data_IF_475994857781
#
_entry.id   IF_475994857781
#
_cell.length_a   1.000
_cell.length_b   1.000
_cell.length_c   1.000
_cell.angle_alpha   90.00
_cell.angle_beta   90.00
_cell.angle_gamma   90.00
#
_symmetry.space_group_name_H-M   'P 1'
#
loop_
_entity.id
_entity.type
_entity.pdbx_description
1 polymer ?
#
# COMPACT_ATOMS: atom_id res chain seq x y z
N UNK A 1 13.26 -0.94 -27.59
CA UNK A 1 12.94 0.13 -27.19
C UNK A 1 11.15 0.48 -26.90
N UNK A 2 10.59 0.96 -25.51
CA UNK A 2 9.22 0.16 -25.21
C UNK A 2 8.49 1.68 -25.63
N UNK A 3 7.38 0.90 -26.49
CA UNK A 3 6.88 2.10 -26.78
C UNK A 3 5.84 2.68 -25.66
N UNK A 4 6.04 4.20 -25.87
CA UNK A 4 4.76 4.93 -24.39
C UNK A 4 3.86 4.45 -24.37
N UNK A 5 3.28 4.27 -23.10
CA UNK A 5 1.90 3.85 -23.08
C UNK A 5 1.10 5.37 -23.55
N UNK A 6 -0.26 4.59 -24.31
CA UNK A 6 -1.36 5.40 -24.83
C UNK A 6 -1.69 6.74 -24.46
N UNK A 7 -1.57 6.47 -22.36
CA UNK A 7 -1.55 7.77 -22.22
C UNK A 7 -0.62 8.92 -21.48
N UNK A 8 0.09 8.46 -22.03
CA UNK A 8 1.64 9.41 -21.70
C UNK A 8 2.00 9.98 -23.08
N UNK A 9 1.17 9.32 -24.57
CA UNK A 9 1.08 9.97 -25.46
C UNK A 9 -0.12 11.11 -25.76
N UNK A 10 -1.54 10.96 -25.10
CA UNK A 10 -2.04 11.70 -25.05
C UNK A 10 -1.83 13.08 -24.24
N UNK A 11 -0.97 12.93 -23.27
CA UNK A 11 -0.58 13.56 -22.24
C UNK A 11 0.87 14.69 -23.00
N UNK A 12 1.40 14.09 -23.85
CA UNK A 12 2.13 14.56 -25.01
C UNK A 12 1.50 15.43 -25.60
N UNK A 13 0.28 14.96 -26.21
CA UNK A 13 -0.44 16.31 -27.05
C UNK A 13 -0.93 17.37 -26.50
N UNK A 14 -1.50 16.80 -25.79
CA UNK A 14 -1.93 18.14 -24.99
C UNK A 14 -1.17 19.71 -24.47
N UNK A 15 -0.14 18.72 -23.78
CA UNK A 15 1.42 19.70 -23.13
C UNK A 15 1.95 20.29 -24.82
N UNK A 16 2.04 20.13 -25.49
CA UNK A 16 2.17 20.13 -26.86
C UNK A 16 1.41 21.44 -27.47
N UNK A 17 0.04 20.92 -27.44
CA UNK A 17 -0.68 21.87 -27.67
C UNK A 17 -0.71 23.19 -26.58
N UNK A 18 -0.62 23.30 -25.49
CA UNK A 18 -0.76 24.38 -24.45
C UNK A 18 0.78 25.37 -24.96
N UNK A 19 1.93 24.61 -24.69
CA UNK A 19 3.07 25.59 -25.22
C UNK A 19 3.16 26.11 -26.42
N UNK A 20 2.51 25.37 -27.45
CA UNK A 20 2.50 26.11 -28.95
C UNK A 20 1.65 27.12 -28.95
N UNK A 21 0.13 27.35 -28.30
CA UNK A 21 -0.83 27.90 -28.08
C UNK A 21 -0.21 29.08 -27.33
N UNK A 22 0.73 29.13 -25.79
CA UNK A 22 1.35 30.30 -24.73
C UNK A 22 2.65 30.65 -26.00
N UNK A 23 3.07 30.00 -27.17
CA UNK A 23 4.38 30.72 -27.87
C UNK A 23 3.54 31.08 -28.72
N UNK A 24 2.08 31.29 -29.16
CA UNK A 24 1.49 32.13 -30.10
C UNK A 24 1.92 31.31 -32.05
N UNK A 25 2.14 29.62 -31.65
CA UNK A 25 2.80 29.32 -32.90
C UNK A 25 1.54 28.58 -33.83
N UNK A 26 1.61 28.64 -34.79
CA UNK A 26 1.01 27.92 -35.46
C UNK A 26 1.51 26.06 -35.46
N UNK A 27 0.06 25.24 -35.97
CA UNK A 27 1.21 23.59 -36.51
C UNK A 27 2.02 23.67 -37.53
N UNK A 28 1.52 24.73 -38.21
CA UNK A 28 2.68 24.35 -39.78
C UNK A 28 4.09 24.91 -38.98
N UNK A 29 4.23 26.04 -38.51
CA UNK A 29 5.28 26.80 -38.10
C UNK A 29 5.92 25.40 -36.36
N UNK A 30 5.40 24.79 -36.12
CA UNK A 30 5.99 24.12 -34.99
C UNK A 30 6.62 23.04 -35.86
N UNK A 31 5.42 21.76 -36.83
CA UNK A 31 6.21 21.37 -37.74
C UNK A 31 7.01 21.50 -38.83
N UNK A 32 7.62 22.91 -39.06
CA UNK A 32 8.66 22.94 -40.50
C UNK A 32 10.12 22.38 -39.88
N UNK A 33 10.60 21.54 -40.81
CA UNK A 33 11.61 20.88 -40.56
C UNK A 33 11.79 19.82 -39.57
N UNK A 34 10.36 19.17 -38.92
CA UNK A 34 10.34 18.40 -38.43
C UNK A 34 9.41 17.26 -38.73
N UNK A 35 8.76 17.22 -39.31
CA UNK A 35 7.37 16.78 -39.53
C UNK A 35 6.68 17.17 -40.52
N UNK A 36 5.12 17.12 -40.54
CA UNK A 36 4.04 17.17 -41.14
C UNK A 36 3.15 18.35 -40.12
N UNK A 37 2.28 19.31 -40.50
CA UNK A 37 1.27 19.76 -39.97
C UNK A 37 0.35 18.87 -39.76
N UNK A 38 -0.04 17.76 -40.26
CA UNK A 38 -0.64 16.77 -39.92
C UNK A 38 -0.14 15.95 -38.60
N UNK A 39 0.36 15.15 -38.95
CA UNK A 39 1.02 14.43 -38.00
C UNK A 39 1.23 15.75 -36.52
N UNK A 40 1.44 16.94 -36.43
CA UNK A 40 1.75 17.56 -35.24
C UNK A 40 -0.29 17.63 -34.99
N UNK A 41 -1.23 17.61 -35.55
CA UNK A 41 -2.48 17.76 -35.24
C UNK A 41 -3.09 16.57 -35.00
N UNK A 42 -2.65 15.53 -35.37
CA UNK A 42 -2.78 14.19 -35.11
C UNK A 42 -2.35 13.90 -33.54
N UNK A 43 -0.66 14.12 -33.49
CA UNK A 43 -0.59 14.15 -31.74
C UNK A 43 -1.76 14.95 -30.88
N UNK A 44 -1.78 16.63 -31.21
CA UNK A 44 -2.73 17.57 -30.24
C UNK A 44 -3.66 16.68 -30.02
N UNK A 45 -4.64 16.11 -31.19
CA UNK A 45 -6.35 15.61 -30.86
C UNK A 45 -6.40 14.47 -30.35
N UNK A 46 -5.12 13.51 -30.83
CA UNK A 46 -5.27 12.16 -30.74
C UNK A 46 -3.91 11.07 -30.17
N UNK A 47 -3.30 12.06 -29.92
CA UNK A 47 -1.93 11.40 -28.78
C UNK A 47 -1.16 10.45 -30.01
N UNK A 48 -1.71 10.57 -31.46
CA UNK A 48 -0.93 9.45 -32.21
C UNK A 48 0.19 9.95 -32.92
N UNK A 49 1.26 9.28 -32.72
CA UNK A 49 2.48 9.81 -33.38
C UNK A 49 3.03 8.53 -34.07
N UNK A 50 3.97 8.66 -35.30
CA UNK A 50 4.46 7.58 -35.86
C UNK A 50 5.96 7.16 -35.51
N UNK A 51 6.78 8.31 -35.36
CA UNK A 51 8.30 8.31 -34.74
C UNK A 51 8.68 9.21 -33.59
N UNK A 52 8.74 7.92 -32.77
CA UNK A 52 9.36 8.98 -31.57
C UNK A 52 10.29 9.44 -31.76
N UNK A 53 11.32 9.15 -32.85
CA UNK A 53 12.82 10.02 -32.78
C UNK A 53 12.89 12.03 -32.87
N UNK A 54 11.51 12.02 -32.82
CA UNK A 54 10.91 13.69 -33.19
C UNK A 54 10.95 14.42 -32.08
N UNK A 55 9.97 13.56 -30.87
CA UNK A 55 9.59 14.16 -29.90
C UNK A 55 10.27 15.10 -28.84
N UNK A 56 11.75 15.13 -28.95
CA UNK A 56 12.63 15.70 -27.95
C UNK A 56 13.01 17.27 -28.88
N UNK A 57 12.97 16.91 -30.23
CA UNK A 57 12.98 18.27 -31.38
C UNK A 57 12.20 19.15 -31.19
N UNK A 58 10.62 18.45 -30.75
CA UNK A 58 9.64 19.23 -30.42
C UNK A 58 9.52 20.16 -29.23
N UNK A 59 9.50 19.45 -28.31
CA UNK A 59 9.96 19.35 -26.72
C UNK A 59 11.51 21.00 -26.41
N UNK A 60 12.42 20.41 -27.52
CA UNK A 60 13.54 21.61 -27.27
C UNK A 60 12.83 22.70 -28.74
N UNK A 61 11.54 22.59 -29.10
CA UNK A 61 11.76 23.99 -30.24
C UNK A 61 10.25 24.81 -28.86
N UNK A 62 9.43 23.98 -28.68
CA UNK A 62 8.80 24.72 -27.43
C UNK A 62 9.19 25.13 -25.96
N UNK A 63 10.49 24.94 -25.64
CA UNK A 63 11.33 25.05 -24.67
C UNK A 63 10.20 24.16 -23.40
N UNK A 64 10.38 23.39 -23.50
CA UNK A 64 9.44 22.18 -22.53
C UNK A 64 11.06 20.85 -21.99
N UNK A 65 11.17 21.28 -20.98
CA UNK A 65 11.76 20.24 -20.14
C UNK A 65 11.24 19.26 -20.16
N UNK A 66 11.55 17.89 -20.50
CA UNK A 66 11.26 16.66 -20.98
C UNK A 66 10.85 16.25 -19.06
N UNK A 67 11.16 16.84 -18.04
CA UNK A 67 10.70 16.76 -16.59
C UNK A 67 9.24 17.36 -16.60
N UNK A 68 8.72 18.14 -17.53
CA UNK A 68 7.56 18.57 -17.46
C UNK A 68 6.24 17.63 -17.87
N UNK A 69 6.72 16.77 -19.50
CA UNK A 69 6.17 15.52 -19.28
C UNK A 69 5.76 14.89 -17.65
N UNK A 70 7.07 14.80 -16.68
CA UNK A 70 7.04 14.62 -15.24
C UNK A 70 5.94 15.45 -14.25
N UNK A 71 5.61 16.87 -14.71
CA UNK A 71 4.68 16.94 -13.91
C UNK A 71 3.46 16.26 -13.82
N UNK A 72 3.61 15.91 -11.90
CA UNK A 72 2.83 15.08 -11.62
C UNK A 72 1.33 14.70 -12.41
N UNK A 73 1.33 13.58 -12.87
CA UNK A 73 -0.10 12.73 -12.68
C UNK A 73 -1.25 12.84 -11.61
N UNK A 74 -1.99 12.98 -11.78
CA UNK A 74 -3.46 12.76 -10.83
C UNK A 74 -3.30 11.36 -10.42
N UNK A 75 -2.54 10.41 -11.05
CA UNK A 75 -1.74 9.17 -10.33
C UNK A 75 -0.72 9.10 -9.79
N UNK A 76 0.34 10.07 -10.37
CA UNK A 76 1.35 9.75 -8.97
C UNK A 76 1.13 10.95 -8.11
N UNK A 77 0.43 11.84 -8.43
CA UNK A 77 0.71 12.77 -6.98
C UNK A 77 -0.88 11.52 -6.27
N UNK A 78 -1.86 11.03 -6.23
CA UNK A 78 -2.43 10.19 -5.69
C UNK A 78 -1.47 9.29 -5.16
N UNK A 79 -0.40 8.52 -5.75
CA UNK A 79 0.66 7.24 -5.43
C UNK A 79 1.30 7.98 -3.81
N UNK A 80 2.20 9.69 -4.05
CA UNK A 80 2.50 9.89 -3.29
C UNK A 80 1.76 10.27 -1.87
N UNK A 81 0.66 11.25 -2.43
CA UNK A 81 -0.32 11.46 -1.32
C UNK A 81 -0.39 10.05 -0.17
N UNK A 82 -1.08 9.20 -0.95
CA UNK A 82 -1.45 7.74 -0.05
C UNK A 82 0.08 7.39 0.00
N UNK A 83 0.86 7.08 -0.68
CA UNK A 83 2.26 6.56 0.23
C UNK A 83 2.32 7.57 1.79
N UNK A 84 1.91 8.83 2.15
CA UNK A 84 2.82 9.79 2.94
C UNK A 84 1.60 9.10 3.72
N UNK A 85 0.57 9.07 3.66
CA UNK A 85 -0.88 8.58 4.14
C UNK A 85 -0.30 7.40 5.27
N UNK A 86 -0.55 6.58 4.32
CA UNK A 86 0.14 4.65 4.79
C UNK A 86 1.04 5.04 5.90
N UNK A 87 2.32 5.73 5.47
CA UNK A 87 3.25 6.04 6.50
C UNK A 87 2.85 6.23 7.64
N UNK A 88 2.00 7.74 7.49
CA UNK A 88 1.43 7.93 8.87
C UNK A 88 0.86 6.46 9.75
N UNK A 89 -0.28 5.77 9.01
CA UNK A 89 -1.04 4.74 9.83
C UNK A 89 0.11 3.83 9.76
N UNK A 90 1.08 3.58 9.34
CA UNK A 90 2.50 2.50 9.88
C UNK A 90 3.03 3.04 10.67
N UNK A 91 3.41 4.19 11.30
CA UNK A 91 4.16 4.98 12.28
C UNK A 91 3.05 5.49 13.59
N UNK A 92 2.13 5.04 13.31
CA UNK A 92 0.82 5.13 14.35
C UNK A 92 -0.05 6.17 15.02
N UNK A 93 0.38 7.41 13.52
CA UNK A 93 0.07 9.10 13.50
C UNK A 93 -1.77 9.03 12.66
N UNK A 94 -2.21 8.16 13.20
CA UNK A 94 -3.96 7.83 12.85
C UNK A 94 -4.44 9.53 12.35
N UNK A 95 -4.39 10.45 13.43
CA UNK A 95 -5.11 11.67 12.95
C UNK A 95 -4.26 12.90 12.22
N UNK A 96 -2.95 12.22 11.96
CA UNK A 96 -2.42 13.18 11.07
C UNK A 96 -2.42 12.17 9.35
N UNK A 97 -2.63 10.92 9.55
CA UNK A 97 -3.01 10.48 8.35
C UNK A 97 -4.97 10.61 8.02
N UNK A 98 -6.10 11.20 8.67
CA UNK A 98 -6.51 11.13 9.04
C UNK A 98 -6.97 12.81 8.06
N UNK A 99 -6.15 13.78 8.72
CA UNK A 99 -6.37 14.87 8.23
C UNK A 99 -5.67 15.03 6.70
N UNK A 100 -4.60 14.18 6.22
CA UNK A 100 -4.20 14.11 5.05
C UNK A 100 -5.36 13.73 4.00
N UNK A 101 -5.71 12.67 4.66
CA UNK A 101 -7.16 11.91 3.92
C UNK A 101 -8.11 12.86 3.84
N UNK A 102 -8.52 13.84 4.23
CA UNK A 102 -9.69 15.00 4.20
C UNK A 102 -9.11 15.81 3.36
N UNK A 103 -7.88 16.63 3.16
CA UNK A 103 -7.36 16.97 2.03
C UNK A 103 -7.23 16.61 0.67
N UNK A 104 -7.28 15.00 0.61
CA UNK A 104 -7.29 14.17 -0.60
C UNK A 104 -8.18 14.50 -1.35
N UNK A 105 -8.47 15.00 -2.33
CA UNK A 105 -9.58 14.40 -3.43
C UNK A 105 -9.96 13.10 -4.06
N UNK A 106 -10.91 12.66 -3.74
CA UNK A 106 -11.10 11.35 -4.33
C UNK A 106 -11.24 11.26 -5.51
N UNK A 107 -11.45 12.10 -6.12
CA UNK A 107 -12.27 12.14 -7.43
C UNK A 107 -11.11 12.22 -8.42
N UNK A 108 -9.73 12.86 -7.88
CA UNK A 108 -8.69 12.98 -8.80
C UNK A 108 -7.69 11.23 -8.22
N UNK A 109 -8.46 10.82 -7.51
CA UNK A 109 -7.89 9.27 -7.42
C UNK A 109 -7.91 8.19 -8.67
N UNK A 110 -7.32 7.98 -9.76
CA UNK A 110 -7.65 7.55 -11.13
C UNK A 110 -6.82 5.68 -11.09
N UNK A 111 -7.76 5.23 -11.17
CA UNK A 111 -7.79 3.76 -10.88
C UNK A 111 -7.90 2.77 -10.19
N UNK A 112 -8.23 1.55 -10.22
CA UNK A 112 -9.01 1.03 -8.75
C UNK A 112 -7.88 0.90 -8.14
N UNK A 113 -6.62 0.07 -8.07
CA UNK A 113 -5.80 0.32 -6.78
C UNK A 113 -5.71 1.59 -6.25
N UNK A 114 -5.86 3.07 -6.56
CA UNK A 114 -5.62 3.94 -5.49
C UNK A 114 -6.75 4.15 -5.05
N UNK A 115 -7.77 4.02 -5.33
CA UNK A 115 -8.99 3.93 -5.15
C UNK A 115 -9.27 2.91 -3.52
N UNK A 116 -8.89 1.85 -4.05
CA UNK A 116 -9.17 0.53 -2.89
C UNK A 116 -7.71 0.57 -2.08
N UNK A 117 -6.51 1.41 -1.98
CA UNK A 117 -5.44 2.34 -1.37
C UNK A 117 -6.36 3.20 0.14
N UNK A 118 -7.17 4.36 -0.59
CA UNK A 118 -7.67 5.11 -0.57
C UNK A 118 -8.86 4.44 0.46
N UNK A 119 -9.49 3.74 0.33
CA UNK A 119 -10.61 3.07 1.09
C UNK A 119 -10.29 2.28 2.57
N UNK A 120 -8.99 1.50 2.02
CA UNK A 120 -8.19 0.51 2.92
C UNK A 120 -7.49 1.85 4.19
N UNK A 121 -7.49 2.97 3.77
CA UNK A 121 -6.24 3.73 4.82
C UNK A 121 -7.50 4.82 5.35
N UNK A 122 -8.95 4.79 4.59
CA UNK A 122 -9.81 5.48 5.64
C UNK A 122 -10.17 4.46 6.57
N UNK A 123 -10.61 3.18 6.20
CA UNK A 123 -11.26 2.52 7.61
C UNK A 123 -9.48 1.86 8.30
N UNK A 124 -9.03 2.51 8.23
CA UNK A 124 -8.02 2.48 9.17
C UNK A 124 -7.87 3.50 10.19
N UNK A 125 -8.14 5.13 9.76
CA UNK A 125 -8.47 5.77 10.34
C UNK A 125 -9.47 5.90 11.14
N UNK A 126 -10.82 5.84 10.63
CA UNK A 126 -12.12 5.02 11.45
C UNK A 126 -12.07 4.29 12.62
N UNK A 127 -11.16 2.89 12.45
CA UNK A 127 -10.68 2.22 13.44
C UNK A 127 -9.90 2.62 14.69
N UNK A 128 -9.04 3.49 14.60
CA UNK A 128 -7.97 4.08 15.18
C UNK A 128 -8.13 5.52 15.23
N UNK A 129 -9.14 6.37 15.56
CA UNK A 129 -9.36 7.55 15.76
C UNK A 129 -10.99 7.86 16.35
N UNK A 130 -11.78 8.87 16.45
CA UNK A 130 -13.66 8.83 16.88
C UNK A 130 -14.23 8.58 16.13
N UNK A 131 -14.08 7.55 14.51
CA UNK A 131 -14.77 6.66 13.54
C UNK A 131 -15.22 5.73 14.00
N UNK A 132 -16.79 5.79 13.31
CA UNK A 132 -17.60 4.61 13.07
C UNK A 132 -16.91 3.37 12.93
N UNK A 133 -17.40 2.30 14.12
CA UNK A 133 -16.47 0.71 13.50
C UNK A 133 -17.85 0.73 12.01
N UNK A 134 -19.14 0.68 12.20
CA UNK A 134 -19.64 0.33 10.50
C UNK A 134 -19.20 0.81 9.30
N UNK A 135 -18.52 2.10 9.36
CA UNK A 135 -18.44 2.79 8.52
C UNK A 135 -16.47 2.33 8.17
N UNK A 136 -16.00 1.92 9.14
CA UNK A 136 -14.72 1.16 8.81
C UNK A 136 -15.30 -0.13 8.14
N UNK A 137 -15.84 -0.76 8.44
CA UNK A 137 -16.54 -2.09 7.94
C UNK A 137 -16.65 -1.83 6.62
N UNK A 138 -17.30 -1.04 6.53
CA UNK A 138 -17.74 -0.42 4.89
C UNK A 138 -16.80 -0.08 4.28
N UNK A 139 -15.82 0.95 4.41
CA UNK A 139 -14.73 0.87 3.91
C UNK A 139 -14.14 -0.19 3.54
N UNK A 140 -13.60 -1.60 4.38
CA UNK A 140 -12.53 -2.28 3.91
C UNK A 140 -13.68 -3.28 3.02
N UNK A 141 -14.76 -2.88 2.73
CA UNK A 141 -15.85 -4.04 2.17
C UNK A 141 -15.60 -3.58 0.75
N UNK A 142 -15.45 -2.14 0.43
CA UNK A 142 -15.46 -1.35 -0.66
C UNK A 142 -14.22 -1.69 -1.42
N UNK A 143 -13.09 -2.27 -1.02
CA UNK A 143 -12.21 -2.78 -1.15
C UNK A 143 -12.38 -4.45 -1.89
N UNK A 144 -12.71 -5.26 -0.73
CA UNK A 144 -13.23 -6.04 -0.64
C UNK A 144 -13.76 -7.11 -2.18
N UNK A 145 -15.31 -6.18 -2.14
CA UNK A 145 -16.27 -5.96 -3.02
C UNK A 145 -15.21 -6.35 -4.87
N UNK A 146 -14.38 -5.49 -4.78
CA UNK A 146 -13.63 -5.38 -6.35
C UNK A 146 -12.43 -6.04 -6.29
N UNK A 147 -12.06 -7.33 -5.25
CA UNK A 147 -10.58 -7.83 -5.26
C UNK A 147 -10.29 -8.43 -6.15
N UNK A 148 -11.21 -8.84 -7.01
CA UNK A 148 -10.97 -9.52 -8.60
C UNK A 148 -9.66 -8.72 -9.16
N UNK A 149 -10.11 -7.42 -9.18
CA UNK A 149 -9.34 -6.65 -10.13
C UNK A 149 -8.14 -5.98 -9.12
N UNK A 150 -8.05 -5.97 -7.83
CA UNK A 150 -6.74 -5.88 -7.21
C UNK A 150 -6.16 -6.77 -7.16
N UNK A 151 -4.32 -6.26 -8.01
CA UNK A 151 -3.73 -7.37 -8.02
C UNK A 151 -3.02 -7.19 -6.60
N UNK A 152 -3.12 -6.05 -6.11
CA UNK A 152 -2.04 -6.42 -4.78
C UNK A 152 -3.09 -7.72 -4.07
N UNK A 153 -1.72 -7.96 -3.17
CA UNK A 153 -2.39 -9.22 -2.57
C UNK A 153 -2.41 -8.46 -1.15
N UNK A 154 -1.02 -7.67 -0.97
CA UNK A 154 -0.89 -7.20 0.55
C UNK A 154 -1.85 -6.29 0.92
N UNK A 155 -2.41 -5.17 -0.18
CA UNK A 155 -3.83 -4.30 -0.02
C UNK A 155 -4.72 -5.41 0.71
N UNK A 156 -5.03 -6.62 0.35
CA UNK A 156 -6.26 -7.51 0.62
C UNK A 156 -5.86 -7.90 1.36
N UNK A 157 -4.87 -8.21 2.18
CA UNK A 157 -4.26 -8.67 3.40
C UNK A 157 -4.74 -7.60 4.62
N UNK A 158 -4.25 -6.20 4.36
CA UNK A 158 -4.54 -5.06 5.19
C UNK A 158 -5.69 -5.01 5.57
N UNK A 159 -6.82 -5.16 4.57
CA UNK A 159 -8.32 -5.13 4.31
C UNK A 159 -9.21 -5.60 4.96
N UNK A 160 -8.73 -7.05 5.23
CA UNK A 160 -9.53 -8.08 5.79
C UNK A 160 -8.65 -8.22 6.97
N UNK A 161 -7.09 -7.53 7.27
CA UNK A 161 -6.46 -8.18 9.22
C UNK A 161 -7.70 -6.28 9.58
N UNK A 162 -7.88 -5.31 9.15
CA UNK A 162 -9.05 -4.26 9.69
C UNK A 162 -9.98 -4.58 9.89
N UNK A 163 -10.81 -5.58 9.01
CA UNK A 163 -12.03 -6.13 9.22
C UNK A 163 -12.40 -6.81 10.54
N UNK A 164 -10.79 -7.75 10.76
CA UNK A 164 -10.87 -8.70 12.01
C UNK A 164 -10.81 -7.63 13.10
N UNK A 165 -10.06 -6.55 13.12
CA UNK A 165 -10.50 -5.66 13.84
C UNK A 165 -11.55 -5.73 14.25
N UNK A 166 -11.95 -4.38 13.41
CA UNK A 166 -13.31 -4.00 13.41
C UNK A 166 -14.76 -5.16 13.82
N UNK A 167 -14.84 -6.70 13.22
CA UNK A 167 -15.71 -7.27 13.74
C UNK A 167 -15.33 -7.84 15.23
N UNK A 168 -14.06 -7.54 15.84
CA UNK A 168 -13.59 -8.05 17.33
C UNK A 168 -14.61 -7.04 18.04
N UNK A 169 -14.28 -5.64 17.60
CA UNK A 169 -14.81 -4.66 18.05
C UNK A 169 -16.65 -4.71 18.53
N UNK A 170 -16.65 -4.78 17.36
CA UNK A 170 -18.26 -5.12 17.02
C UNK A 170 -19.01 -6.32 18.23
N UNK A 171 -18.14 -7.21 18.47
CA UNK A 171 -18.57 -8.44 19.15
C UNK A 171 -18.87 -9.45 18.33
N UNK A 172 -18.38 -9.65 16.70
CA UNK A 172 -18.79 -10.67 15.65
C UNK A 172 -18.03 -11.53 15.79
N UNK A 173 -17.54 -12.43 16.66
CA UNK A 173 -16.88 -13.83 16.77
C UNK A 173 -16.69 -14.53 15.37
N UNK A 174 -17.74 -15.03 14.66
CA UNK A 174 -17.75 -15.58 13.80
C UNK A 174 -17.28 -15.08 12.32
N UNK A 175 -17.23 -14.00 12.25
CA UNK A 175 -17.05 -12.85 11.21
C UNK A 175 -15.05 -12.59 11.62
N UNK A 176 -15.10 -12.35 12.66
CA UNK A 176 -13.62 -11.92 13.30
C UNK A 176 -12.44 -13.11 13.01
N UNK A 177 -12.88 -14.53 13.66
CA UNK A 177 -12.47 -15.59 12.64
C UNK A 177 -11.75 -15.90 11.27
N UNK A 178 -12.99 -15.77 10.29
CA UNK A 178 -13.31 -15.98 8.91
C UNK A 178 -12.28 -14.79 8.39
N UNK A 179 -12.08 -13.33 9.06
CA UNK A 179 -11.59 -12.09 8.38
C UNK A 179 -10.25 -12.49 8.63
N UNK A 180 -9.25 -12.94 9.71
CA UNK A 180 -7.88 -13.01 10.11
C UNK A 180 -8.00 -14.30 9.24
N UNK A 181 -8.43 -15.54 8.74
CA UNK A 181 -7.94 -16.28 8.23
C UNK A 181 -7.52 -15.72 6.21
N UNK A 182 -8.71 -15.32 6.18
CA UNK A 182 -8.43 -14.27 4.95
C UNK A 182 -7.12 -13.57 4.90
N UNK A 183 -6.87 -12.97 5.75
CA UNK A 183 -5.67 -11.53 5.82
C UNK A 183 -4.41 -12.69 5.99
N UNK A 184 -4.76 -13.60 6.71
CA UNK A 184 -3.20 -14.50 6.78
C UNK A 184 -2.94 -15.20 5.09
N UNK A 185 -4.16 -15.51 4.60
CA UNK A 185 -4.08 -16.13 3.30
C UNK A 185 -4.17 -15.46 2.07
N UNK A 186 -4.11 -13.69 2.35
CA UNK A 186 -3.46 -13.14 1.47
C UNK A 186 -2.57 -12.47 1.93
N UNK A 187 -1.99 -12.26 3.25
CA UNK A 187 -0.53 -12.48 3.41
C UNK A 187 0.78 -13.13 2.80
N UNK A 188 0.04 -14.57 3.19
CA UNK A 188 0.91 -15.81 2.53
C UNK A 188 1.02 -15.57 0.88
N UNK A 189 -0.42 -15.51 0.57
CA UNK A 189 0.08 -14.61 -1.59
C UNK A 189 0.73 -13.74 -2.12
N UNK A 190 1.17 -12.74 -0.88
CA UNK A 190 1.69 -11.52 -1.01
C UNK A 190 3.19 -11.81 -1.14
N UNK A 191 3.97 -13.19 -0.10
CA UNK A 191 5.21 -13.86 -0.44
C UNK A 191 5.55 -14.35 -1.33
N UNK A 192 4.79 -14.64 -2.54
CA UNK A 192 5.27 -15.22 -4.00
C UNK A 192 5.35 -13.74 -5.26
N UNK A 193 5.06 -12.91 -4.44
CA UNK A 193 5.12 -11.67 -5.38
C UNK A 193 6.07 -10.04 -5.41
N UNK A 194 7.22 -10.58 -4.15
CA UNK A 194 8.18 -9.61 -3.82
C UNK A 194 8.94 -9.02 -4.64
N UNK A 195 9.22 -7.89 -4.63
CA UNK A 195 10.33 -6.97 -5.60
C UNK A 195 10.92 -6.21 -5.06
N UNK A 196 10.62 -5.98 -4.44
CA UNK A 196 10.94 -4.57 -3.63
C UNK A 196 11.17 -4.89 -2.15
N UNK A 197 12.72 -4.49 -1.43
CA UNK A 197 12.56 -4.13 0.08
C UNK A 197 11.53 -4.12 0.94
N UNK A 198 11.28 -3.09 0.32
CA UNK A 198 9.87 -1.95 0.89
C UNK A 198 7.97 -3.01 0.90
N UNK A 199 8.32 -3.76 0.01
CA UNK A 199 7.02 -4.93 -0.02
C UNK A 199 6.82 -5.91 1.14
N UNK A 200 8.65 -6.52 0.97
CA UNK A 200 9.21 -7.52 2.07
C UNK A 200 9.15 -6.65 3.28
N UNK A 201 9.23 -5.37 4.34
CA UNK A 201 8.87 -5.19 4.86
C UNK A 201 7.58 -4.50 5.19
N UNK A 202 6.83 -3.97 4.65
CA UNK A 202 5.13 -4.24 4.44
C UNK A 202 4.41 -5.49 5.25
N UNK A 203 4.90 -6.30 4.09
CA UNK A 203 4.80 -7.89 4.41
C UNK A 203 5.02 -8.55 5.81
N UNK A 204 5.78 -8.16 6.68
CA UNK A 204 6.90 -8.54 7.85
C UNK A 204 5.91 -7.84 8.91
N UNK A 205 5.40 -6.61 8.28
CA UNK A 205 4.51 -5.49 9.64
C UNK A 205 3.31 -6.33 9.42
N UNK A 206 2.78 -6.41 8.57
CA UNK A 206 1.21 -7.46 8.44
C UNK A 206 1.20 -8.85 9.17
N UNK A 207 2.48 -9.34 8.66
CA UNK A 207 2.39 -10.59 9.79
C UNK A 207 2.46 -10.18 10.85
N UNK A 208 3.15 -9.97 11.66
CA UNK A 208 3.66 -9.19 13.25
C UNK A 208 2.37 -8.61 13.51
N UNK A 209 1.30 -7.59 13.16
CA UNK A 209 -0.13 -7.43 13.19
C UNK A 209 -0.97 -8.63 13.35
N UNK A 210 -0.90 -9.45 12.29
CA UNK A 210 -1.80 -10.57 12.45
C UNK A 210 -1.15 -11.67 14.11
N UNK A 211 -0.37 -11.81 14.02
CA UNK A 211 0.37 -12.64 14.97
C UNK A 211 0.26 -12.19 16.09
N UNK A 212 0.27 -10.69 16.55
CA UNK A 212 -0.36 -10.07 17.93
C UNK A 212 -1.23 -10.01 18.08
N UNK A 213 -2.36 -9.77 17.28
CA UNK A 213 -3.94 -9.97 16.86
C UNK A 213 -4.33 -11.39 17.49
N UNK A 214 -3.66 -12.25 17.07
CA UNK A 214 -3.99 -13.93 16.95
C UNK A 214 -3.84 -14.26 18.73
N UNK A 215 -2.55 -13.84 19.12
CA UNK A 215 -2.58 -13.91 20.66
C UNK A 215 -3.57 -13.28 21.36
N UNK A 216 -3.92 -12.47 21.26
CA UNK A 216 -5.21 -11.60 21.93
C UNK A 216 -6.40 -12.39 21.39
N UNK A 217 -6.70 -12.90 20.53
CA UNK A 217 -7.42 -13.82 20.29
C UNK A 217 -7.36 -14.91 20.72
N UNK A 218 -6.57 -15.41 21.82
CA UNK A 218 -6.41 -16.68 22.03
C UNK A 218 -6.16 -17.81 21.38
N UNK A 219 -5.48 -17.45 19.78
CA UNK A 219 -5.42 -18.25 18.42
C UNK A 219 -3.89 -18.61 18.88
N UNK A 220 -3.24 -19.58 19.18
CA UNK A 220 -1.86 -19.66 19.75
C UNK A 220 -1.35 -20.25 18.12
N UNK A 221 -2.28 -21.23 17.86
CA UNK A 221 -1.74 -22.16 16.78
C UNK A 221 -1.72 -21.16 15.40
N UNK A 222 -2.70 -20.12 14.92
CA UNK A 222 -2.74 -19.13 13.83
C UNK A 222 -1.35 -18.36 14.15
N UNK A 223 -1.28 -18.31 15.05
CA UNK A 223 -0.05 -17.15 16.06
C UNK A 223 1.30 -18.06 15.34
N UNK A 224 1.76 -19.46 15.90
CA UNK A 224 3.01 -20.05 15.72
C UNK A 224 3.15 -20.04 13.66
N UNK A 225 1.61 -20.48 13.41
CA UNK A 225 1.82 -20.98 12.01
C UNK A 225 2.21 -19.56 10.93
N UNK A 226 1.53 -18.31 11.46
CA UNK A 226 2.26 -17.05 11.11
C UNK A 226 3.43 -16.78 11.35
N UNK A 227 3.90 -16.86 12.31
CA UNK A 227 5.55 -16.51 13.28
C UNK A 227 6.62 -17.51 12.02
N UNK A 228 6.08 -18.75 12.18
CA UNK A 228 7.27 -19.95 11.10
C UNK A 228 7.18 -19.50 9.79
N UNK A 229 5.74 -19.33 8.79
CA UNK A 229 5.98 -18.81 7.47
C UNK A 229 6.61 -17.52 7.51
N UNK A 230 6.53 -16.37 8.39
CA UNK A 230 7.46 -14.91 8.63
C UNK A 230 9.10 -15.16 8.66
N UNK A 231 9.44 -16.34 9.49
CA UNK A 231 10.76 -15.82 9.85
C UNK A 231 11.81 -17.33 8.97
N UNK A 232 10.61 -18.09 8.11
CA UNK A 232 11.19 -18.54 6.63
C UNK A 232 11.40 -17.59 5.36
N UNK A 233 10.51 -16.44 5.38
CA UNK A 233 10.60 -15.92 4.55
C UNK A 233 11.99 -15.08 4.22
N UNK A 234 11.81 -14.56 5.85
CA UNK A 234 13.03 -13.62 6.62
C UNK A 234 14.56 -14.62 6.33
N UNK A 235 14.61 -15.45 6.73
CA UNK A 235 15.78 -16.78 6.12
C UNK A 235 16.15 -16.24 4.37
N UNK A 236 14.79 -16.96 3.28
CA UNK A 236 14.82 -16.46 2.26
C UNK A 236 15.42 -15.16 1.77
N UNK A 237 14.87 -14.22 1.95
CA UNK A 237 15.40 -12.97 1.44
C UNK A 237 16.48 -12.33 2.24
N UNK A 238 17.24 -13.06 3.19
CA UNK A 238 18.35 -12.62 4.11
C UNK A 238 18.38 -11.87 4.85
N UNK A 239 16.76 -11.23 5.15
CA UNK A 239 16.86 -10.06 6.33
C UNK A 239 16.51 -10.22 7.58
N UNK A 240 16.77 -9.39 8.72
CA UNK A 240 17.32 -9.10 10.00
C UNK A 240 15.69 -8.36 10.34
N UNK A 241 14.96 -7.66 9.82
CA UNK A 241 13.81 -6.74 9.82
C UNK A 241 13.15 -7.18 10.09
N UNK A 242 12.72 -7.17 11.66
CA UNK A 242 11.14 -7.58 12.76
C UNK A 242 11.86 -9.23 13.00
N UNK A 243 12.97 -9.62 13.04
CA UNK A 243 13.57 -10.77 13.57
C UNK A 243 13.19 -10.84 15.28
N UNK A 244 13.78 -9.96 16.02
CA UNK A 244 13.25 -9.82 17.60
C UNK A 244 11.64 -9.76 17.79
N UNK A 245 10.98 -9.41 16.94
CA UNK A 245 9.54 -9.17 17.32
C UNK A 245 8.45 -10.27 16.67
N UNK A 246 9.06 -11.21 15.68
CA UNK A 246 8.60 -12.61 15.42
C UNK A 246 9.20 -13.74 16.33
N UNK A 247 10.48 -13.55 16.75
CA UNK A 247 10.88 -14.47 17.70
C UNK A 247 9.95 -14.58 19.26
N UNK A 248 10.20 -12.92 19.84
CA UNK A 248 8.78 -12.71 20.46
C UNK A 248 7.88 -13.37 20.89
N UNK A 249 7.57 -12.99 20.13
CA UNK A 249 5.59 -13.54 19.52
C UNK A 249 5.53 -14.67 19.45
N UNK A 250 6.82 -15.60 18.64
CA UNK A 250 6.38 -17.01 18.41
C UNK A 250 7.07 -17.67 20.29
N UNK A 251 7.84 -16.59 20.87
CA UNK A 251 7.95 -17.28 22.36
C UNK A 251 6.26 -17.09 22.70
N UNK A 252 5.75 -15.80 22.77
CA UNK A 252 4.35 -16.14 23.78
C UNK A 252 3.70 -17.14 23.35
N UNK A 253 3.17 -17.21 22.00
CA UNK A 253 2.68 -18.04 20.92
C UNK A 253 2.51 -19.48 21.98
N UNK A 254 4.10 -20.14 22.39
CA UNK A 254 4.52 -21.35 22.57
C UNK A 254 3.81 -21.38 24.24
N UNK A 255 4.08 -20.34 24.95
CA UNK A 255 3.65 -20.23 26.04
C UNK A 255 2.18 -20.49 26.40
N UNK A 256 1.37 -20.08 25.72
CA UNK A 256 -0.06 -20.51 25.37
C UNK A 256 -0.04 -21.33 25.08
N UNK A 257 0.61 -22.02 24.38
CA UNK A 257 0.76 -23.98 24.17
C UNK A 257 0.90 -24.66 24.68
N UNK A 258 1.32 -24.30 26.53
CA UNK A 258 2.30 -25.13 26.83
C UNK A 258 3.47 -25.70 26.70
N UNK A 259 3.87 -25.07 25.42
CA UNK A 259 5.29 -25.81 24.88
C UNK A 259 6.73 -25.01 25.85
N UNK A 260 6.97 -24.92 26.87
CA UNK A 260 7.88 -24.28 27.60
C UNK A 260 9.41 -24.20 27.23
N UNK A 261 9.71 -25.17 26.14
CA UNK A 261 11.71 -25.51 26.03
C UNK A 261 11.00 -24.48 24.60
N UNK A 262 10.12 -24.81 24.02
CA UNK A 262 10.35 -23.71 22.51
C UNK A 262 9.58 -22.39 22.93
N UNK A 263 9.05 -21.90 24.59
CA UNK A 263 8.92 -20.50 24.83
C UNK A 263 10.58 -19.99 25.37
N UNK A 264 11.02 -20.95 25.74
CA UNK A 264 12.15 -19.96 26.25
C UNK A 264 13.59 -20.17 25.29
N UNK A 265 13.54 -20.97 24.07
CA UNK A 265 14.28 -21.09 23.28
C UNK A 265 14.12 -19.54 22.46
N UNK A 266 12.54 -19.46 21.59
CA UNK A 266 12.39 -18.09 21.07
C UNK A 266 13.00 -16.41 21.87
N UNK A 267 12.11 -17.08 23.27
CA UNK A 267 11.98 -15.50 23.96
C UNK A 267 13.80 -14.97 24.29
N UNK A 268 14.12 -16.59 24.62
CA UNK A 268 16.44 -15.93 24.35
C UNK A 268 16.36 -15.56 23.19
N UNK A 269 15.82 -15.73 22.06
CA UNK A 269 16.53 -15.19 20.76
C UNK A 269 15.94 -13.72 20.44
N UNK A 270 15.03 -13.82 21.01
CA UNK A 270 14.07 -12.28 20.81
C UNK A 270 14.99 -11.03 21.92
N UNK A 271 15.59 -11.34 23.11
CA UNK A 271 16.24 -11.24 23.96
C UNK A 271 17.57 -10.94 23.22
N UNK A 272 17.94 -11.14 22.48
CA UNK A 272 19.87 -11.60 22.19
C UNK A 272 19.37 -10.41 20.73
N UNK A 273 18.40 -10.40 20.04
CA UNK A 273 18.22 -9.47 18.97
C UNK A 273 17.35 -8.18 18.84
N UNK A 274 17.48 -7.49 20.25
CA UNK A 274 16.64 -6.59 20.46
C UNK A 274 17.65 -4.82 20.22
N UNK A 275 18.70 -5.07 20.05
CA UNK A 275 19.37 -3.80 18.53
C UNK A 275 18.90 -4.09 17.07
N UNK A 276 18.35 -5.31 16.61
CA UNK A 276 17.81 -5.13 15.08
C UNK A 276 16.79 -4.07 14.73
N UNK A 277 17.17 -3.76 13.54
CA UNK A 277 15.61 -3.01 12.61
C UNK A 277 14.41 -3.61 13.79
N UNK A 278 13.45 -2.56 14.06
CA UNK A 278 12.29 -3.25 14.84
C UNK A 278 10.97 -3.24 13.17
N UNK A 279 10.28 -4.14 13.08
CA UNK A 279 9.17 -4.05 12.20
C UNK A 279 8.11 -2.87 12.94
N UNK A 280 8.14 -2.97 13.92
CA UNK A 280 6.92 -2.56 14.91
C UNK A 280 6.80 -2.02 16.26
N UNK A 281 6.72 -0.62 16.58
CA UNK A 281 6.77 -0.54 18.11
C UNK A 281 6.19 -1.86 18.72
N UNK A 282 6.22 -2.97 19.46
CA UNK A 282 5.43 -4.14 19.75
C UNK A 282 4.50 -3.23 21.23
N UNK A 283 5.24 -2.39 22.20
CA UNK A 283 4.38 -2.16 23.42
C UNK A 283 3.56 -1.07 22.65
N UNK A 284 3.63 -0.25 21.89
CA UNK A 284 2.35 0.52 21.32
C UNK A 284 1.67 -0.12 20.41
N UNK A 285 1.76 -1.24 19.53
CA UNK A 285 0.59 -2.36 18.94
C UNK A 285 0.22 -2.71 19.57
N UNK A 286 0.77 -3.55 21.23
CA UNK A 286 -0.47 -4.27 22.10
C UNK A 286 -1.26 -3.31 22.79
N UNK A 287 -0.55 -2.40 23.20
CA UNK A 287 -1.39 -1.07 23.99
C UNK A 287 -2.98 -0.55 23.31
N UNK A 288 -1.97 -0.78 22.07
CA UNK A 288 -3.56 0.21 20.89
C UNK A 288 -4.40 -1.39 20.89
N UNK A 289 -3.92 -2.53 20.61
CA UNK A 289 -4.89 -3.50 20.12
C UNK A 289 -5.70 -3.78 21.72
N UNK A 290 -5.19 -3.99 22.51
CA UNK A 290 -5.99 -4.11 24.22
C UNK A 290 -6.78 -3.09 24.33
N UNK A 291 -6.50 -1.88 24.22
CA UNK A 291 -7.58 -0.77 24.36
C UNK A 291 -8.67 -0.83 23.42
N UNK A 292 -8.82 -1.75 22.56
CA UNK A 292 -9.46 -1.79 20.95
C UNK A 292 -10.40 -3.08 22.27
N UNK A 293 -9.60 -3.80 22.55
CA UNK A 293 -10.67 -5.59 23.52
C UNK A 293 -11.40 -5.33 24.31
N UNK A 294 -10.86 -4.12 24.91
CA UNK A 294 -11.79 -3.66 26.16
C UNK A 294 -13.10 -2.43 26.46
N UNK A 295 -13.36 -2.04 24.47
CA UNK A 295 -14.20 -0.66 24.98
C UNK A 295 -15.69 -1.64 24.81
N UNK A 296 -15.51 -3.13 25.04
CA UNK A 296 -16.68 -3.82 24.47
C UNK A 296 -17.83 -4.12 25.55
#
# INVERSE_FOLDING_TARGET
MLLPSPAVLQRLGKLVRQHRQELHMSQAELAKGICTQTTISALENNGCFNKWTIVPVLLERLQIKLQELEKETNYHYGVRQLNQIELDLLTYRFHRAQRRLIQLKFENLEGTLLRARYWCALGFCQLFTDGSLDDATMNFSQVLQNQQKIIDQLLLGWSHFGMTVAYQRLGFSKQTHRSITQASRYLELSFTSLKTQQELFDSIRLSVSIVAFALQLQEPQLAQRECRLALQLLQQQYSDYGLSELYYLSGLSHRLLDQQQGAQTDLSRAAGLDFLPTAVNLKHLQRKLSKLCCES
#
